data_IF_844711908990
#
_entry.id   IF_844711908990
#
_cell.length_a   1.000
_cell.length_b   1.000
_cell.length_c   1.000
_cell.angle_alpha   90.00
_cell.angle_beta   90.00
_cell.angle_gamma   90.00
#
_symmetry.space_group_name_H-M   'P 1'
#
loop_
_entity.id
_entity.type
_entity.pdbx_description
1 polymer ?
#
# COMPACT_ATOMS: atom_id res chain seq x y z
N UNK A 1 7.45 -12.41 -5.45
CA UNK A 1 8.57 -12.16 -6.14
C UNK A 1 9.39 -12.49 -5.30
N UNK A 2 11.07 -12.50 -5.78
CA UNK A 2 11.75 -12.27 -4.77
C UNK A 2 12.09 -10.74 -4.05
N UNK A 3 12.13 -10.94 -3.18
CA UNK A 3 12.46 -9.39 -2.72
C UNK A 3 13.90 -8.84 -3.43
N UNK A 4 13.40 -7.43 -4.14
CA UNK A 4 14.56 -6.40 -4.52
C UNK A 4 15.12 -5.69 -3.30
N UNK A 5 16.36 -6.09 -3.58
CA UNK A 5 17.28 -5.15 -1.78
C UNK A 5 18.53 -4.57 -3.01
N UNK A 6 18.61 -3.40 -2.14
CA UNK A 6 19.65 -2.64 -3.19
C UNK A 6 20.34 -2.35 -2.28
N UNK A 7 21.46 -1.85 -2.91
CA UNK A 7 23.28 -2.05 -2.10
C UNK A 7 23.24 -0.51 -1.00
N UNK A 8 22.59 0.56 -1.73
CA UNK A 8 22.30 1.90 -0.59
C UNK A 8 21.57 2.30 -1.23
N UNK A 9 20.93 3.31 -0.10
CA UNK A 9 19.79 4.48 -0.66
C UNK A 9 20.38 5.28 -2.11
N UNK A 10 21.37 5.63 -2.50
CA UNK A 10 21.69 6.15 -3.75
C UNK A 10 21.61 5.52 -4.78
N UNK A 11 21.63 4.03 -4.51
CA UNK A 11 21.02 3.54 -6.31
C UNK A 11 19.59 3.42 -6.39
N UNK A 12 18.65 4.34 -5.17
CA UNK A 12 17.24 4.64 -5.65
C UNK A 12 17.11 5.19 -7.20
N UNK A 13 18.06 6.11 -7.18
CA UNK A 13 18.00 7.37 -8.12
C UNK A 13 18.47 6.72 -9.32
N UNK A 14 18.70 5.22 -9.77
CA UNK A 14 19.04 4.82 -10.89
C UNK A 14 17.96 4.74 -11.18
N UNK A 15 16.91 4.06 -10.45
CA UNK A 15 15.32 3.15 -10.96
C UNK A 15 14.22 4.53 -11.16
N UNK A 16 14.48 5.63 -11.03
CA UNK A 16 13.93 6.62 -11.37
C UNK A 16 13.12 5.93 -12.97
N UNK A 17 11.32 6.52 -12.71
CA UNK A 17 10.83 5.89 -13.89
C UNK A 17 10.53 4.55 -14.05
N UNK A 18 11.62 3.41 -13.47
CA UNK A 18 11.25 2.05 -13.49
C UNK A 18 9.99 1.55 -12.00
N UNK A 19 9.42 -0.11 -12.59
CA UNK A 19 8.85 -0.36 -11.56
C UNK A 19 10.10 -1.22 -10.62
N UNK A 20 9.86 -0.65 -9.83
CA UNK A 20 10.89 -1.19 -8.41
C UNK A 20 10.39 -2.23 -7.92
N UNK A 21 9.66 -2.58 -8.10
CA UNK A 21 8.95 -4.06 -6.73
C UNK A 21 7.54 -4.18 -7.47
N UNK A 22 7.07 -5.13 -7.27
CA UNK A 22 5.35 -5.55 -7.48
C UNK A 22 5.87 -6.89 -5.89
N UNK A 23 4.68 -6.74 -5.57
CA UNK A 23 4.66 -7.64 -4.19
C UNK A 23 4.16 -9.54 -4.45
N UNK A 24 4.02 -10.46 -3.61
CA UNK A 24 3.32 -11.35 -3.80
C UNK A 24 1.51 -11.01 -3.08
N UNK A 25 0.50 -11.70 -3.61
CA UNK A 25 -0.65 -11.82 -2.95
C UNK A 25 -0.66 -12.00 -1.57
N UNK A 26 -1.54 -11.31 -1.21
CA UNK A 26 -2.00 -10.75 0.41
C UNK A 26 -3.57 -10.73 0.34
N UNK A 27 -4.35 -11.70 1.18
CA UNK A 27 -5.74 -12.54 1.63
C UNK A 27 -6.37 -11.20 2.80
N UNK A 28 -6.90 -9.96 1.99
CA UNK A 28 -7.54 -9.55 3.23
C UNK A 28 -9.14 -9.84 3.67
N UNK A 29 -8.63 -10.46 5.43
CA UNK A 29 -9.15 -11.17 5.57
C UNK A 29 -10.34 -10.19 6.53
N UNK A 30 -11.64 -10.56 7.27
CA UNK A 30 -12.42 -10.07 7.92
C UNK A 30 -11.95 -9.83 9.15
N UNK A 31 -11.07 -10.80 9.78
CA UNK A 31 -9.94 -10.36 11.14
C UNK A 31 -8.99 -9.09 11.28
N UNK A 32 -8.18 -8.81 9.85
CA UNK A 32 -7.74 -7.85 9.85
C UNK A 32 -8.60 -6.57 9.87
N UNK A 33 -9.92 -6.36 8.44
CA UNK A 33 -10.72 -5.64 8.97
C UNK A 33 -11.56 -5.07 9.91
N UNK A 34 -11.62 -6.19 10.76
CA UNK A 34 -12.49 -5.72 12.17
C UNK A 34 -11.25 -5.24 12.99
N UNK A 35 -10.00 -6.24 12.95
CA UNK A 35 -8.66 -4.96 13.96
C UNK A 35 -8.76 -3.59 13.21
N UNK A 36 -8.76 -3.16 11.86
CA UNK A 36 -8.50 -1.75 11.49
C UNK A 36 -9.19 -0.98 12.32
N UNK A 37 -10.78 -1.59 12.13
CA UNK A 37 -11.74 -0.57 12.53
C UNK A 37 -12.00 -0.55 13.88
N UNK A 38 -11.44 -1.80 15.05
CA UNK A 38 -11.45 -1.53 16.17
C UNK A 38 -10.22 -0.51 16.70
N UNK A 39 -8.71 -0.37 15.78
CA UNK A 39 -8.06 0.98 16.15
C UNK A 39 -8.14 1.61 15.85
N UNK A 40 -9.15 2.15 14.65
CA UNK A 40 -9.75 3.66 14.10
C UNK A 40 -10.82 4.15 14.51
N UNK A 41 -11.76 3.20 15.67
CA UNK A 41 -13.28 3.58 15.47
C UNK A 41 -13.89 3.59 14.74
N UNK A 42 -13.31 2.78 12.91
CA UNK A 42 -14.72 3.14 12.14
C UNK A 42 -14.79 1.43 11.78
N UNK A 43 -16.57 1.85 13.08
CA UNK A 43 -17.49 0.40 12.81
C UNK A 43 -18.43 0.13 11.94
N UNK A 44 -18.33 1.39 10.84
CA UNK A 44 -19.16 1.22 9.30
C UNK A 44 -19.69 -0.39 9.24
N UNK A 45 -21.11 -0.74 9.21
CA UNK A 45 -21.43 -1.76 8.96
C UNK A 45 -20.99 -2.41 7.73
N UNK A 46 -20.70 -1.76 6.79
CA UNK A 46 -20.36 -2.09 5.43
C UNK A 46 -18.88 -3.34 6.02
N UNK A 47 -18.34 -2.86 6.39
CA UNK A 47 -17.02 -3.42 7.29
C UNK A 47 -16.93 -4.46 8.21
N UNK A 48 -18.11 -4.51 9.33
CA UNK A 48 -17.78 -5.29 10.39
C UNK A 48 -19.11 -5.99 10.33
N UNK A 49 -20.01 -5.70 10.13
CA UNK A 49 -21.51 -6.41 9.97
C UNK A 49 -21.91 -7.64 9.21
N UNK A 50 -21.19 -8.65 9.34
CA UNK A 50 -20.82 -9.62 7.89
C UNK A 50 -22.20 -10.04 7.51
N UNK A 51 -23.16 -10.46 8.40
CA UNK A 51 -24.41 -10.74 8.02
C UNK A 51 -25.49 -9.57 7.28
N UNK A 52 -25.38 -8.40 8.09
CA UNK A 52 -25.96 -7.13 7.14
C UNK A 52 -25.18 -6.89 5.69
N UNK A 53 -23.85 -6.85 5.66
CA UNK A 53 -23.54 -6.40 4.39
C UNK A 53 -23.73 -7.56 3.56
N UNK A 54 -23.48 -8.79 3.88
CA UNK A 54 -24.47 -10.04 2.84
C UNK A 54 -26.19 -9.50 2.02
N UNK A 55 -26.52 -9.02 2.87
CA UNK A 55 -28.40 -8.96 2.56
C UNK A 55 -28.40 -7.80 2.73
N UNK A 56 -27.85 -6.51 2.36
CA UNK A 56 -28.23 -5.14 1.98
C UNK A 56 -27.13 -4.81 1.68
N UNK A 57 -25.95 -4.71 1.25
CA UNK A 57 -24.36 -4.17 1.18
C UNK A 57 -24.95 -4.52 -0.32
N UNK A 58 -24.74 -3.41 -1.58
CA UNK A 58 -24.13 -3.67 -3.23
C UNK A 58 -23.01 -4.28 -3.42
N UNK A 59 -22.12 -4.81 -2.52
CA UNK A 59 -21.63 -5.60 -2.86
C UNK A 59 -21.43 -6.65 -2.33
N UNK A 60 -22.53 -7.68 -1.83
CA UNK A 60 -23.00 -8.80 -1.26
C UNK A 60 -21.85 -9.08 -0.46
N UNK A 61 -21.07 -8.79 0.22
CA UNK A 61 -19.69 -9.01 1.22
C UNK A 61 -19.58 -7.94 2.22
N UNK A 62 -18.96 -7.83 2.93
CA UNK A 62 -18.04 -6.99 4.02
C UNK A 62 -16.86 -6.37 2.84
N UNK A 63 -16.31 -5.37 3.06
CA UNK A 63 -15.72 -4.43 2.24
C UNK A 63 -14.61 -4.61 3.48
N UNK A 64 -12.85 -4.31 2.55
CA UNK A 64 -12.06 -3.56 3.50
C UNK A 64 -12.27 -1.68 3.27
N UNK A 65 -12.15 -1.49 4.72
CA UNK A 65 -11.93 0.08 4.52
C UNK A 65 -10.59 0.47 3.44
N UNK A 66 -11.20 1.52 2.74
CA UNK A 66 -9.63 2.20 1.64
C UNK A 66 -8.73 2.66 2.67
N UNK A 67 -8.80 3.16 3.53
CA UNK A 67 -7.45 3.69 4.55
C UNK A 67 -6.80 2.47 4.80
N UNK A 68 -7.84 0.94 5.40
CA UNK A 68 -6.98 -0.20 5.37
C UNK A 68 -6.38 -0.34 4.40
N UNK A 69 -6.33 -0.58 3.01
CA UNK A 69 -6.06 -0.55 1.93
C UNK A 69 -4.57 0.02 1.76
N UNK A 70 -4.90 1.31 1.82
CA UNK A 70 -3.73 2.30 1.54
C UNK A 70 -2.94 2.20 2.84
N UNK A 71 -3.04 1.75 4.08
CA UNK A 71 -2.09 1.67 4.92
C UNK A 71 -1.15 0.06 5.01
N UNK A 72 -1.66 -0.80 4.00
CA UNK A 72 -0.89 -1.75 3.84
C UNK A 72 0.57 -1.40 3.18
N UNK A 73 0.56 -0.07 2.33
CA UNK A 73 1.91 0.09 1.43
C UNK A 73 2.87 0.29 1.86
N UNK A 74 3.07 0.07 3.53
CA UNK A 74 4.37 0.01 4.11
C UNK A 74 4.70 -1.19 4.43
N UNK A 75 4.20 -2.13 4.71
CA UNK A 75 4.03 -3.32 4.64
C UNK A 75 4.31 -4.13 3.38
N UNK A 76 3.66 -3.87 2.21
CA UNK A 76 4.06 -4.41 0.49
C UNK A 76 5.43 -3.69 0.52
N UNK A 77 5.72 -2.40 0.98
CA UNK A 77 7.48 -1.86 0.42
C UNK A 77 7.98 -3.00 1.32
N UNK A 78 8.09 -3.10 2.29
CA UNK A 78 8.87 -3.96 3.13
C UNK A 78 9.14 -5.54 2.88
N UNK A 79 7.92 -6.04 2.19
CA UNK A 79 7.92 -7.15 1.70
C UNK A 79 9.06 -7.26 0.08
N UNK A 80 8.86 -6.30 -0.69
CA UNK A 80 9.42 -6.18 -1.81
C UNK A 80 10.68 -5.31 -2.30
N UNK A 81 10.77 -4.35 -1.36
CA UNK A 81 11.96 -3.77 -1.64
C UNK A 81 13.08 -3.50 -0.61
N UNK A 82 14.30 -3.98 -0.41
CA UNK A 82 15.13 -3.41 0.89
C UNK A 82 16.17 -2.88 0.45
N UNK A 83 16.55 -1.89 1.49
CA UNK A 83 18.48 -1.17 1.18
C UNK A 83 19.12 -1.53 2.28
N UNK A 84 20.42 -1.70 1.68
CA UNK A 84 21.44 -2.51 2.65
C UNK A 84 22.16 -1.41 3.52
N UNK A 85 22.17 -0.16 2.78
CA UNK A 85 22.93 0.85 3.66
C UNK A 85 22.88 1.70 3.23
N UNK A 86 22.70 3.26 4.15
CA UNK A 86 22.23 4.15 3.97
C UNK A 86 20.87 4.74 4.40
N UNK A 87 20.23 3.68 5.43
CA UNK A 87 19.25 4.33 5.64
C UNK A 87 18.80 3.94 7.09
N UNK A 88 18.69 4.93 8.19
CA UNK A 88 18.39 4.79 9.74
C UNK A 88 17.26 5.16 9.72
N UNK A 89 16.05 4.96 8.72
CA UNK A 89 15.17 5.14 8.94
C UNK A 89 14.26 5.73 7.86
N UNK A 90 12.40 5.08 7.84
CA UNK A 90 11.79 6.19 6.64
C UNK A 90 10.66 6.57 7.27
N UNK A 91 10.09 7.53 6.93
CA UNK A 91 8.71 7.55 6.98
C UNK A 91 7.90 8.08 6.62
N UNK A 92 6.33 7.35 6.27
CA UNK A 92 5.66 8.31 5.55
C UNK A 92 5.14 9.51 5.50
N UNK A 93 5.71 10.24 4.68
CA UNK A 93 5.34 11.62 4.40
C UNK A 93 3.91 12.14 3.71
N UNK A 94 3.87 11.43 3.09
CA UNK A 94 2.12 11.97 2.58
C UNK A 94 2.06 11.14 1.04
N UNK A 95 0.75 11.93 0.89
CA UNK A 95 0.16 11.45 -0.53
C UNK A 95 -0.13 12.87 -1.52
N UNK A 96 0.19 12.92 -2.61
CA UNK A 96 -0.03 13.54 -3.69
C UNK A 96 -2.08 13.37 -4.23
N UNK A 97 -1.88 12.06 -4.48
CA UNK A 97 -3.19 11.12 -4.58
C UNK A 97 -3.42 10.26 -4.70
N UNK A 98 -4.89 9.73 -3.60
CA UNK A 98 -5.07 8.65 -3.61
C UNK A 98 -6.67 9.19 -4.17
N UNK A 99 -6.65 7.33 -4.87
CA UNK A 99 -8.33 6.97 -5.41
C UNK A 99 -8.71 5.76 -5.03
N UNK A 100 -9.71 5.04 -4.36
CA UNK A 100 -9.68 3.68 -3.97
C UNK A 100 -10.89 3.35 -5.11
N UNK A 101 -10.82 2.89 -6.37
CA UNK A 101 -11.11 2.66 -7.82
C UNK A 101 -12.04 1.23 -7.28
N UNK A 102 -11.97 0.41 -6.49
CA UNK A 102 -13.00 -0.43 -6.89
C UNK A 102 -12.58 -1.29 -5.09
N UNK A 103 -13.94 -1.58 -4.58
CA UNK A 103 -13.84 -2.36 -2.90
C UNK A 103 -12.74 -3.44 -2.99
N UNK A 104 -12.29 -3.74 -2.20
CA UNK A 104 -11.79 -4.66 -1.88
C UNK A 104 -12.58 -6.08 -1.07
N UNK A 105 -13.01 -6.50 -1.76
CA UNK A 105 -14.18 -7.70 -0.70
C UNK A 105 -13.18 -8.47 0.06
N UNK A 106 -14.01 -8.98 1.31
CA UNK A 106 -13.58 -9.60 2.33
C UNK A 106 -13.12 -11.16 1.72
N UNK A 107 -11.62 -11.51 1.59
CA UNK A 107 -11.19 -12.95 1.67
C UNK A 107 -10.36 -12.54 0.19
N UNK A 108 -10.58 -11.16 -0.45
CA UNK A 108 -9.78 -10.85 -1.77
C UNK A 108 -8.57 -10.83 -1.57
N UNK A 109 -7.59 -11.14 -2.60
CA UNK A 109 -6.29 -10.83 -2.76
C UNK A 109 -5.78 -10.14 -3.52
N UNK A 110 -5.44 -8.99 -2.60
CA UNK A 110 -4.73 -7.92 -3.27
C UNK A 110 -3.01 -7.97 -3.30
N UNK A 111 -2.40 -7.08 -3.84
CA UNK A 111 -1.17 -6.98 -3.98
C UNK A 111 -0.33 -5.26 -4.65
N UNK A 112 0.42 -4.75 -4.39
CA UNK A 112 0.59 -3.53 -4.67
C UNK A 112 2.19 -3.72 -6.24
N UNK A 113 2.28 -3.06 -6.95
CA UNK A 113 2.86 -2.40 -7.54
C UNK A 113 3.41 -0.69 -7.53
N UNK A 114 5.09 -1.31 -7.61
CA UNK A 114 5.44 0.29 -7.48
C UNK A 114 6.27 1.19 -8.21
N UNK A 115 5.99 1.60 -9.23
CA UNK A 115 6.76 2.32 -9.71
C UNK A 115 7.81 4.27 -9.30
N UNK A 116 8.77 3.60 -9.05
CA UNK A 116 9.36 5.11 -8.73
C UNK A 116 9.56 6.16 -9.99
N UNK A 117 8.86 7.02 -9.06
CA UNK A 117 8.55 8.43 -10.17
C UNK A 117 9.33 9.62 -10.17
N UNK A 118 10.41 9.83 -8.98
CA UNK A 118 11.35 11.07 -8.50
C UNK A 118 12.17 10.56 -7.05
N UNK A 119 13.17 11.35 -7.23
CA UNK A 119 14.56 11.38 -5.76
C UNK A 119 14.96 12.37 -5.79
N UNK A 120 14.33 12.69 -4.79
CA UNK A 120 14.88 14.51 -4.32
C UNK A 120 15.68 14.35 -2.81
N UNK A 121 16.46 15.01 -2.81
CA UNK A 121 17.47 15.20 -1.29
C UNK A 121 16.63 16.28 -0.95
N UNK A 122 16.37 15.86 0.80
CA UNK A 122 15.79 16.87 1.46
C UNK A 122 16.45 17.04 2.74
N UNK A 123 16.64 17.91 3.30
CA UNK A 123 16.56 18.20 4.62
C UNK A 123 16.18 17.23 5.92
N UNK A 124 16.99 17.16 7.03
CA UNK A 124 18.24 17.21 7.06
C UNK A 124 18.87 15.82 6.55
N UNK A 125 19.93 15.79 5.70
CA UNK A 125 20.38 14.41 5.30
C UNK A 125 19.48 13.55 5.01
N UNK A 126 18.36 13.58 4.39
CA UNK A 126 17.15 13.02 3.58
C UNK A 126 17.16 12.95 1.88
N UNK A 127 16.09 12.08 1.90
CA UNK A 127 15.80 11.78 0.64
C UNK A 127 14.52 11.38 0.26
N UNK A 128 13.85 12.58 -0.29
CA UNK A 128 11.89 11.97 -0.71
C UNK A 128 12.20 11.08 -1.93
N UNK A 129 11.65 10.17 -1.93
CA UNK A 129 10.99 9.19 -3.12
C UNK A 129 9.59 9.17 -3.68
N UNK A 130 9.53 9.26 -4.32
CA UNK A 130 7.58 9.77 -4.65
C UNK A 130 7.82 7.93 -5.88
N UNK A 131 6.49 7.60 -5.22
CA UNK A 131 6.32 6.05 -5.88
C UNK A 131 4.72 6.71 -6.90
N UNK A 132 4.62 5.82 -7.73
CA UNK A 132 3.69 5.80 -7.88
C UNK A 132 2.76 3.94 -7.78
N UNK A 133 1.90 4.19 -7.18
CA UNK A 133 1.76 2.76 -6.52
C UNK A 133 0.60 2.42 -7.08
N UNK A 134 -0.06 1.17 -7.25
CA UNK A 134 -1.32 0.48 -8.15
C UNK A 134 -1.73 -0.45 -7.47
N UNK A 135 -2.35 -0.78 -6.65
CA UNK A 135 -3.00 -2.12 -5.48
C UNK A 135 -4.36 -2.41 -6.52
N UNK A 136 -4.00 -3.82 -6.60
CA UNK A 136 -4.14 -4.45 -7.60
C UNK A 136 -5.19 -6.07 -6.52
N UNK A 137 -6.12 -6.14 -7.35
CA UNK A 137 -7.10 -7.19 -6.70
C UNK A 137 -6.75 -8.56 -7.66
N UNK A 138 -6.89 -9.41 -7.07
CA UNK A 138 -6.72 -11.07 -8.17
C UNK A 138 -8.24 -11.07 -8.71
N UNK A 139 -7.88 -11.35 -10.22
CA UNK A 139 -8.99 -11.35 -11.12
C UNK A 139 -9.61 -10.53 -11.40
N UNK A 140 -9.64 -8.86 -10.53
CA UNK A 140 -10.10 -7.65 -10.52
C UNK A 140 -9.46 -6.55 -11.87
N UNK A 141 -10.79 -6.51 -12.68
CA UNK A 141 -10.18 -5.48 -13.61
C UNK A 141 -9.72 -4.48 -13.86
N UNK A 142 -10.01 -3.39 -12.36
CA UNK A 142 -10.26 -2.46 -11.80
C UNK A 142 -8.91 -2.67 -10.84
N UNK A 143 -8.18 -1.30 -10.36
CA UNK A 143 -7.50 -1.39 -9.13
C UNK A 143 -7.87 -1.18 -7.84
N UNK A 144 -7.81 -1.85 -6.76
CA UNK A 144 -8.49 -1.41 -5.13
C UNK A 144 -8.22 -0.28 -4.92
N UNK A 145 -6.86 0.51 -5.35
CA UNK A 145 -6.12 1.92 -4.89
C UNK A 145 -5.45 1.97 -5.99
N UNK A 146 -4.99 3.75 -6.12
CA UNK A 146 -4.05 4.09 -6.77
C UNK A 146 -3.69 5.17 -6.03
N UNK A 147 -2.39 5.71 -5.32
CA UNK A 147 -1.79 6.69 -4.97
C UNK A 147 -0.15 6.87 -5.67
N UNK A 148 -0.09 8.08 -5.50
CA UNK A 148 1.31 8.49 -5.61
C UNK A 148 1.66 8.98 -3.91
N UNK A 149 2.29 8.18 -3.45
CA UNK A 149 2.98 8.03 -1.90
C UNK A 149 4.57 8.45 -2.06
N UNK A 150 4.52 9.44 -0.85
CA UNK A 150 5.85 10.12 -1.08
C UNK A 150 6.46 9.22 0.95
N UNK A 151 7.94 8.57 0.46
CA UNK A 151 8.32 8.71 1.26
C UNK A 151 9.81 8.96 2.05
N UNK A 152 10.43 9.52 2.51
CA UNK A 152 11.57 10.23 3.31
C UNK A 152 12.30 8.79 3.65
N UNK A 153 13.35 8.80 3.23
CA UNK A 153 14.26 8.01 4.07
C UNK A 153 15.06 9.35 4.40
N UNK A 154 15.85 8.73 6.22
CA UNK A 154 17.04 9.37 6.51
C UNK A 154 18.22 8.34 6.72
N UNK A 155 19.39 9.35 6.31
CA UNK A 155 20.85 8.69 6.47
C UNK A 155 21.48 8.46 8.24
#
# INVERSE_FOLDING_TARGET
MPKRVLDSLDSLKTLVGQEVAVTDWFTMTQDRIQQFADTTLDHNWIHVDVERARRESPFKAPIAHGFLTLSMLAHFMYEALGVKLGVRFGVNYGTNKVRFVSPVRVDSKIRARFVLQSVKEVEPNGVEATYNVTIEIEGGEKPACVAEWLVRYYR
#
